data_IF_229323602343
#
_entry.id   IF_229323602343
#
_cell.length_a   1.000
_cell.length_b   1.000
_cell.length_c   1.000
_cell.angle_alpha   90.00
_cell.angle_beta   90.00
_cell.angle_gamma   90.00
#
_symmetry.space_group_name_H-M   'P 1'
#
loop_
_entity.id
_entity.type
_entity.pdbx_description
1 polymer ?
#
# COMPACT_ATOMS: atom_id res chain seq x y z
N UNK A 1 -0.01 -35.56 0.22
CA UNK A 1 0.23 -35.63 -1.35
C UNK A 1 -1.55 -35.77 -1.30
N UNK A 2 -2.28 -36.32 -0.85
CA UNK A 2 -3.67 -36.47 -0.78
C UNK A 2 -4.13 -35.43 -0.34
N UNK A 3 -3.77 -34.84 0.98
CA UNK A 3 -4.33 -34.05 1.88
C UNK A 3 -4.31 -32.65 0.82
N UNK A 4 -3.86 -32.46 0.05
CA UNK A 4 -3.16 -31.42 -0.63
C UNK A 4 -4.02 -31.12 -1.87
N UNK A 5 -4.40 -32.72 -2.87
CA UNK A 5 -4.68 -32.96 -3.57
C UNK A 5 -6.24 -32.28 -3.29
N UNK A 6 -7.00 -32.34 -1.81
CA UNK A 6 -8.25 -32.29 -1.58
C UNK A 6 -8.42 -30.85 -0.91
N UNK A 7 -7.28 -30.39 -0.73
CA UNK A 7 -7.72 -28.86 -0.41
C UNK A 7 -7.36 -28.41 -1.51
N UNK A 8 -6.69 -28.49 -2.86
CA UNK A 8 -6.95 -28.07 -4.35
C UNK A 8 -8.06 -28.55 -5.12
N UNK A 9 -8.77 -29.42 -4.45
CA UNK A 9 -10.33 -29.63 -5.06
C UNK A 9 -11.02 -28.91 -4.69
N UNK A 10 -11.10 -28.14 -3.24
CA UNK A 10 -11.98 -27.44 -2.36
C UNK A 10 -11.72 -26.30 -3.36
N UNK A 11 -10.50 -25.78 -2.96
CA UNK A 11 -10.02 -24.61 -4.32
C UNK A 11 -10.49 -24.27 -5.93
N UNK A 12 -11.02 -25.10 -6.01
CA UNK A 12 -11.22 -25.19 -7.55
C UNK A 12 -13.33 -24.88 -8.03
N UNK A 13 -13.60 -24.99 -6.89
CA UNK A 13 -14.97 -24.71 -6.84
C UNK A 13 -15.44 -23.16 -6.62
N UNK A 14 -16.76 -23.09 -7.57
CA UNK A 14 -17.17 -21.27 -7.55
C UNK A 14 -16.50 -20.60 -5.75
N UNK A 15 -15.69 -20.03 -5.59
CA UNK A 15 -15.76 -19.52 -4.80
C UNK A 15 -16.60 -17.85 -4.72
N UNK A 16 -16.83 -17.46 -3.58
CA UNK A 16 -17.86 -16.24 -2.99
C UNK A 16 -16.99 -15.21 -2.78
N UNK A 17 -16.72 -14.28 -2.68
CA UNK A 17 -16.37 -12.84 -2.33
C UNK A 17 -16.17 -12.49 -1.21
N UNK A 18 -16.15 -12.54 0.21
CA UNK A 18 -16.39 -11.43 1.14
C UNK A 18 -15.20 -10.46 1.71
N UNK A 19 -15.82 -10.41 2.74
CA UNK A 19 -15.28 -9.42 3.56
C UNK A 19 -15.00 -9.57 5.48
N UNK A 20 -13.91 -9.93 5.41
CA UNK A 20 -13.50 -10.48 6.89
C UNK A 20 -13.66 -9.19 7.85
N UNK A 21 -14.56 -9.55 8.94
CA UNK A 21 -14.70 -8.81 9.61
C UNK A 21 -14.22 -8.99 11.35
N UNK A 22 -13.94 -9.96 11.49
CA UNK A 22 -13.31 -9.96 12.74
C UNK A 22 -13.19 -11.72 13.13
N UNK A 23 -11.91 -11.96 13.70
CA UNK A 23 -12.29 -13.56 14.38
C UNK A 23 -11.98 -13.36 15.67
N UNK A 24 -12.94 -14.49 16.05
CA UNK A 24 -13.74 -14.90 17.08
C UNK A 24 -13.18 -15.78 17.85
N UNK A 25 -11.87 -17.09 17.36
CA UNK A 25 -11.50 -17.67 18.08
C UNK A 25 -10.37 -18.67 17.31
N UNK A 26 -9.41 -19.66 17.38
CA UNK A 26 -8.90 -19.85 16.58
C UNK A 26 -8.72 -20.46 15.45
N UNK A 27 -10.17 -20.98 15.61
CA UNK A 27 -10.93 -21.72 14.03
C UNK A 27 -12.13 -21.46 13.55
N UNK A 28 -12.16 -20.06 13.82
CA UNK A 28 -13.63 -19.15 13.69
C UNK A 28 -13.67 -18.24 13.40
N UNK A 29 -14.15 -17.34 12.27
CA UNK A 29 -14.45 -15.79 12.15
C UNK A 29 -15.80 -15.41 11.71
N UNK A 30 -16.19 -14.52 11.47
CA UNK A 30 -17.15 -13.76 11.27
C UNK A 30 -16.36 -12.59 9.89
N UNK A 31 -17.25 -13.35 8.87
CA UNK A 31 -17.06 -12.67 7.69
C UNK A 31 -18.36 -11.92 7.18
N UNK A 32 -18.61 -10.66 5.82
CA UNK A 32 -19.42 -10.18 6.06
C UNK A 32 -19.54 -10.65 4.27
N UNK A 33 -20.49 -11.00 3.92
CA UNK A 33 -20.79 -11.19 2.09
C UNK A 33 -21.48 -9.83 1.98
N UNK A 34 -21.04 -9.76 0.67
CA UNK A 34 -21.05 -8.46 -0.55
C UNK A 34 -22.83 -8.12 -0.41
N UNK A 35 -23.53 -9.29 0.11
CA UNK A 35 -25.01 -9.07 0.08
C UNK A 35 -25.24 -8.09 1.38
N UNK A 36 -24.32 -8.02 2.21
CA UNK A 36 -24.86 -7.44 3.60
C UNK A 36 -24.61 -8.32 4.52
N UNK A 37 -25.26 -9.52 4.56
CA UNK A 37 -25.32 -10.99 5.35
C UNK A 37 -24.45 -10.92 6.37
N UNK A 38 -23.70 -11.46 7.63
CA UNK A 38 -23.06 -11.84 7.97
C UNK A 38 -22.80 -13.25 8.67
N UNK A 39 -21.59 -13.87 8.06
CA UNK A 39 -21.75 -15.51 8.33
C UNK A 39 -20.56 -15.72 9.58
N UNK A 40 -20.75 -16.56 10.11
CA UNK A 40 -19.89 -17.02 11.15
C UNK A 40 -19.30 -18.44 10.46
N UNK A 41 -17.91 -18.05 10.36
CA UNK A 41 -17.21 -19.71 9.16
C UNK A 41 -15.92 -19.80 9.96
N UNK A 42 -15.81 -21.34 9.64
CA UNK A 42 -14.62 -21.98 9.83
C UNK A 42 -13.58 -21.30 8.86
N UNK A 43 -12.56 -21.34 9.43
CA UNK A 43 -11.19 -20.54 9.44
C UNK A 43 -10.29 -22.07 8.66
N UNK A 44 -10.28 -22.65 7.57
CA UNK A 44 -9.08 -24.19 7.08
C UNK A 44 -7.70 -23.28 7.61
N UNK A 45 -7.24 -24.39 8.25
CA UNK A 45 -5.73 -24.17 8.76
C UNK A 45 -4.56 -24.07 7.68
N UNK A 46 -4.95 -23.89 6.43
CA UNK A 46 -3.81 -23.86 5.24
C UNK A 46 -3.56 -22.37 5.59
N UNK A 47 -4.51 -21.32 6.12
CA UNK A 47 -3.99 -19.75 6.01
C UNK A 47 -3.74 -19.27 7.13
N UNK A 48 -2.68 -18.41 6.86
CA UNK A 48 -1.67 -17.75 7.88
C UNK A 48 -2.49 -16.48 8.19
N UNK A 49 -2.72 -17.17 9.78
CA UNK A 49 -3.95 -15.71 10.54
C UNK A 49 -2.65 -14.40 10.40
N UNK A 50 -1.72 -14.13 10.35
CA UNK A 50 -1.15 -12.85 10.67
C UNK A 50 -1.64 -12.21 9.08
N UNK A 51 -2.10 -12.16 7.69
CA UNK A 51 -2.89 -11.92 7.01
C UNK A 51 -4.28 -11.19 6.77
N UNK A 52 -4.55 -12.14 8.28
CA UNK A 52 -6.39 -11.80 8.04
C UNK A 52 -6.60 -10.39 8.87
N UNK A 53 -6.50 -9.81 8.53
CA UNK A 53 -6.64 -8.22 8.77
C UNK A 53 -8.15 -7.60 8.57
N UNK A 54 -8.77 -7.20 9.22
CA UNK A 54 -10.06 -6.83 9.55
C UNK A 54 -10.53 -5.87 7.86
N UNK A 55 -11.54 -6.05 7.56
CA UNK A 55 -11.83 -5.46 5.99
C UNK A 55 -10.97 -6.23 4.79
N UNK A 56 -10.08 -7.45 5.33
CA UNK A 56 -9.23 -7.85 3.88
C UNK A 56 -10.53 -8.60 3.20
N UNK A 57 -10.20 -8.85 2.24
CA UNK A 57 -11.04 -9.81 0.88
C UNK A 57 -10.39 -10.78 1.31
N UNK A 58 -11.94 -11.79 1.46
CA UNK A 58 -11.47 -13.09 1.64
C UNK A 58 -12.44 -13.59 0.63
N UNK A 59 -11.66 -15.27 0.54
CA UNK A 59 -12.72 -16.37 -0.69
C UNK A 59 -13.42 -17.26 0.05
N UNK A 60 -14.97 -17.66 0.36
CA UNK A 60 -15.49 -18.00 0.76
C UNK A 60 -15.70 -19.50 -0.02
N UNK A 61 -15.89 -20.63 0.62
CA UNK A 61 -17.12 -21.74 -0.12
C UNK A 61 -18.14 -21.44 -0.22
N UNK A 62 -18.88 -21.81 -1.70
CA UNK A 62 -20.21 -21.49 -1.67
C UNK A 62 -21.00 -22.22 -1.07
N UNK A 63 -21.41 -23.57 -0.40
CA UNK A 63 -21.79 -24.16 0.22
C UNK A 63 -21.46 -24.48 1.68
N UNK A 64 -20.41 -24.31 2.32
CA UNK A 64 -20.21 -24.21 3.64
C UNK A 64 -19.82 -23.06 4.49
N UNK A 65 -19.70 -21.91 3.56
CA UNK A 65 -18.99 -20.67 3.65
C UNK A 65 -18.17 -20.84 4.34
N UNK A 66 -16.74 -21.68 4.66
CA UNK A 66 -15.91 -21.91 4.85
C UNK A 66 -14.64 -21.25 4.42
N UNK A 67 -13.57 -19.79 4.79
CA UNK A 67 -12.67 -19.27 4.54
C UNK A 67 -11.72 -20.21 4.24
N UNK A 68 -11.38 -20.40 3.11
CA UNK A 68 -10.68 -20.95 1.65
C UNK A 68 -9.46 -20.44 1.76
N UNK A 69 -9.29 -19.04 1.84
CA UNK A 69 -7.88 -17.83 0.97
C UNK A 69 -7.96 -16.54 1.63
N UNK A 70 -7.16 -16.04 1.81
CA UNK A 70 -7.22 -14.54 1.82
C UNK A 70 -6.83 -14.33 0.53
N UNK A 71 -8.12 -13.28 -0.31
CA UNK A 71 -7.57 -12.39 -1.55
C UNK A 71 -6.16 -11.16 -1.26
N UNK A 72 -5.52 -11.15 -2.82
CA UNK A 72 -4.85 -10.04 -2.65
C UNK A 72 -5.92 -9.02 -1.95
N UNK A 73 -5.73 -7.97 -1.02
CA UNK A 73 -6.94 -6.81 -1.42
C UNK A 73 -6.59 -6.67 -2.16
N UNK A 74 -7.65 -6.20 -3.07
CA UNK A 74 -7.92 -6.07 -4.63
C UNK A 74 -6.91 -4.43 -4.49
N UNK A 75 -6.08 -4.48 -5.16
CA UNK A 75 -5.48 -2.83 -5.16
C UNK A 75 -6.18 -2.14 -6.49
N UNK A 76 -7.05 -1.70 -5.76
CA UNK A 76 -8.17 -1.19 -6.94
C UNK A 76 -6.88 -0.21 -8.13
N UNK A 77 -7.84 -0.72 -9.19
CA UNK A 77 -6.57 -0.34 -10.93
C UNK A 77 -6.88 1.43 -10.90
N UNK A 78 -7.48 2.04 -9.66
CA UNK A 78 -7.22 3.63 -8.99
C UNK A 78 -5.86 3.32 -8.60
N UNK A 79 -5.15 2.96 -7.98
CA UNK A 79 -3.89 2.78 -7.10
C UNK A 79 -2.90 2.27 -8.23
N UNK A 80 -2.62 1.47 -8.69
CA UNK A 80 -1.73 0.92 -9.33
C UNK A 80 -2.04 1.78 -11.09
N UNK A 81 -2.77 2.71 -10.97
CA UNK A 81 -2.33 3.80 -11.85
C UNK A 81 -1.42 5.22 -11.23
N UNK A 82 -1.82 5.23 -10.08
CA UNK A 82 -0.89 6.13 -8.66
C UNK A 82 1.03 6.14 -8.97
N UNK A 83 0.91 4.25 -9.51
CA UNK A 83 2.55 4.02 -9.51
C UNK A 83 2.46 4.10 -11.42
N UNK A 84 2.38 5.52 -11.18
CA UNK A 84 3.22 5.93 -12.49
C UNK A 84 4.74 5.39 -12.64
N UNK A 85 5.27 3.78 -12.92
CA UNK A 85 5.99 3.57 -13.25
C UNK A 85 6.82 4.44 -14.27
N UNK A 86 6.60 5.72 -14.44
CA UNK A 86 7.80 6.63 -15.39
C UNK A 86 8.51 7.71 -14.44
N UNK A 87 9.92 7.30 -13.94
CA UNK A 87 10.39 8.23 -13.57
C UNK A 87 10.49 9.22 -14.52
N UNK A 88 10.40 10.81 -13.89
CA UNK A 88 10.00 12.04 -14.37
C UNK A 88 11.60 12.34 -15.53
N UNK A 89 11.34 12.67 -16.32
CA UNK A 89 12.65 13.03 -16.91
C UNK A 89 13.26 14.87 -16.62
N UNK A 90 12.83 15.28 -15.74
CA UNK A 90 13.09 16.38 -15.05
C UNK A 90 14.72 16.39 -14.22
N UNK A 91 15.76 16.92 -14.57
CA UNK A 91 16.67 17.23 -13.39
C UNK A 91 16.98 18.33 -12.80
N UNK A 92 18.28 18.20 -11.89
CA UNK A 92 18.19 19.52 -11.24
C UNK A 92 18.62 20.94 -11.76
N UNK A 93 19.58 20.29 -13.17
CA UNK A 93 19.90 21.50 -13.64
C UNK A 93 19.02 22.45 -14.62
N UNK A 94 17.49 21.77 -15.01
CA UNK A 94 16.28 22.12 -15.72
C UNK A 94 15.73 23.15 -14.65
N UNK A 95 16.09 23.38 -13.37
CA UNK A 95 15.29 24.39 -12.42
C UNK A 95 16.39 25.31 -12.26
N UNK A 96 16.18 26.74 -12.31
CA UNK A 96 16.85 27.59 -12.36
C UNK A 96 16.77 28.07 -10.07
N UNK A 97 18.08 28.38 -10.35
CA UNK A 97 17.95 29.08 -9.14
C UNK A 97 17.96 28.07 -7.62
N UNK A 98 17.29 28.50 -6.84
CA UNK A 98 17.05 27.84 -5.52
C UNK A 98 17.91 26.87 -4.85
N UNK A 99 19.19 27.16 -5.11
CA UNK A 99 20.44 26.63 -4.85
C UNK A 99 20.60 26.43 -3.16
N UNK A 100 19.65 26.72 -2.38
CA UNK A 100 19.54 26.45 -0.48
C UNK A 100 18.87 25.64 -0.89
N UNK A 101 17.93 25.39 -1.34
CA UNK A 101 16.75 24.82 -1.01
C UNK A 101 16.63 23.20 -1.79
N UNK A 102 17.49 23.13 -3.17
CA UNK A 102 18.12 22.02 -3.87
C UNK A 102 18.73 21.32 -2.94
N UNK A 103 19.97 21.74 -2.02
CA UNK A 103 20.99 21.33 -1.30
C UNK A 103 19.89 20.68 0.08
N UNK A 104 19.27 21.59 0.74
CA UNK A 104 18.40 20.86 1.73
C UNK A 104 17.91 19.80 1.73
N UNK A 105 17.07 19.35 0.21
CA UNK A 105 16.16 18.32 -0.33
C UNK A 105 16.62 17.52 -0.47
N UNK A 106 18.18 17.57 -1.50
CA UNK A 106 19.27 16.61 -1.44
C UNK A 106 19.67 15.97 0.14
N UNK A 107 20.06 16.73 0.97
CA UNK A 107 20.68 16.00 1.87
C UNK A 107 19.62 15.40 2.93
N UNK A 108 18.48 15.74 2.87
CA UNK A 108 17.23 15.38 3.32
C UNK A 108 16.59 13.78 2.74
N UNK A 109 17.33 13.63 1.76
CA UNK A 109 16.25 12.43 0.48
C UNK A 109 17.60 11.99 0.08
N UNK A 110 18.66 12.15 -0.23
CA UNK A 110 19.48 11.44 -0.91
C UNK A 110 20.50 11.21 -0.37
N UNK A 111 20.93 12.07 0.49
CA UNK A 111 22.09 11.54 1.63
C UNK A 111 21.75 10.66 2.48
N UNK A 112 20.37 10.60 3.14
CA UNK A 112 19.90 9.11 3.92
C UNK A 112 19.89 7.51 3.23
N UNK A 113 19.97 7.44 1.93
CA UNK A 113 19.81 6.67 0.80
C UNK A 113 21.12 6.15 0.53
N UNK A 114 22.07 6.89 0.29
CA UNK A 114 23.41 7.04 -0.42
C UNK A 114 24.72 6.45 0.98
N UNK A 115 24.10 7.26 2.00
CA UNK A 115 25.08 7.33 3.45
C UNK A 115 24.85 6.60 4.68
N UNK A 116 23.46 5.86 4.31
CA UNK A 116 23.29 5.46 5.90
C UNK A 116 24.12 5.44 6.89
N UNK A 117 25.15 4.76 6.53
CA UNK A 117 26.31 4.94 8.00
C UNK A 117 26.99 5.45 8.41
N UNK A 118 27.08 7.14 7.93
CA UNK A 118 27.07 8.27 8.39
C UNK A 118 26.09 8.69 10.01
N UNK A 119 24.66 8.33 9.71
CA UNK A 119 23.53 8.41 10.46
C UNK A 119 23.95 7.42 11.54
N UNK A 120 24.16 6.38 11.11
CA UNK A 120 24.21 4.82 11.95
C UNK A 120 25.81 5.34 12.93
N UNK A 121 26.95 5.87 12.76
CA UNK A 121 28.16 6.67 13.89
C UNK A 121 28.16 7.47 14.22
N UNK A 122 26.98 8.69 13.73
CA UNK A 122 26.21 9.17 14.79
C UNK A 122 25.10 9.88 15.62
N UNK A 123 24.56 8.61 15.09
CA UNK A 123 23.78 8.03 16.40
C UNK A 123 22.65 8.92 16.24
N UNK A 124 22.67 9.39 14.98
CA UNK A 124 21.11 10.31 14.76
C UNK A 124 19.81 9.65 13.52
N UNK A 125 19.16 9.63 13.98
CA UNK A 125 17.86 9.06 13.06
C UNK A 125 18.11 9.88 11.39
N UNK A 126 17.35 9.66 10.62
CA UNK A 126 17.46 10.31 9.26
C UNK A 126 15.82 11.38 9.01
N UNK A 127 16.06 12.25 8.55
CA UNK A 127 14.50 12.90 8.44
C UNK A 127 13.26 11.86 7.76
N UNK A 128 12.57 12.03 8.79
CA UNK A 128 11.11 11.14 7.85
C UNK A 128 10.60 11.72 6.80
N UNK A 129 10.28 13.23 6.31
CA UNK A 129 9.91 13.75 5.15
C UNK A 129 10.24 14.92 5.35
N UNK A 130 9.79 15.68 4.05
CA UNK A 130 10.00 17.02 3.74
C UNK A 130 8.69 17.60 3.83
N UNK A 131 8.80 18.62 4.21
CA UNK A 131 7.17 19.69 3.89
C UNK A 131 7.71 21.18 2.98
N UNK A 132 7.23 20.45 1.25
CA UNK A 132 7.71 22.00 0.48
C UNK A 132 6.70 22.97 0.83
N UNK A 133 6.86 24.40 1.25
CA UNK A 133 5.66 25.41 1.49
C UNK A 133 6.12 26.99 0.67
N UNK A 134 5.00 27.57 0.51
CA UNK A 134 5.36 28.47 -0.32
C UNK A 134 3.89 29.05 -1.72
N UNK A 135 4.63 30.09 -2.33
CA UNK A 135 3.46 30.47 -3.13
C UNK A 135 3.12 29.93 -4.39
N UNK A 136 2.32 29.79 -4.84
CA UNK A 136 2.02 28.79 -6.23
C UNK A 136 3.29 29.08 -7.31
N UNK A 137 3.39 28.29 -8.14
CA UNK A 137 4.60 28.56 -9.33
C UNK A 137 5.93 28.67 -8.59
N UNK A 138 6.46 28.24 -7.73
CA UNK A 138 8.04 28.44 -6.80
C UNK A 138 8.41 27.07 -7.22
N UNK A 139 7.81 26.23 -8.60
CA UNK A 139 8.31 24.93 -8.78
C UNK A 139 8.75 23.96 -7.65
N UNK A 140 7.99 23.95 -6.67
CA UNK A 140 7.69 23.11 -5.72
C UNK A 140 7.63 21.65 -6.57
N UNK A 141 6.47 20.98 -7.21
CA UNK A 141 6.30 20.15 -7.95
C UNK A 141 7.36 19.75 -8.96
N UNK A 142 8.32 20.67 -9.61
CA UNK A 142 9.39 20.33 -10.18
C UNK A 142 10.07 19.84 -9.33
N UNK A 143 11.07 20.78 -8.49
CA UNK A 143 11.82 20.00 -7.46
C UNK A 143 11.88 18.27 -7.27
N UNK A 144 10.36 18.23 -6.11
CA UNK A 144 10.03 16.97 -6.57
C UNK A 144 10.48 16.06 -7.14
N UNK A 145 9.60 16.35 -8.80
CA UNK A 145 9.95 15.46 -9.63
C UNK A 145 11.70 14.91 -9.98
N UNK A 146 12.57 16.17 -10.08
CA UNK A 146 13.87 16.25 -9.89
C UNK A 146 14.61 15.28 -9.07
N UNK A 147 14.32 15.16 -7.80
CA UNK A 147 14.83 14.49 -6.37
C UNK A 147 14.34 13.06 -7.08
N UNK A 148 12.99 12.48 -7.48
CA UNK A 148 12.60 11.33 -8.29
C UNK A 148 13.23 10.65 -9.20
N UNK A 149 13.90 11.93 -9.78
CA UNK A 149 14.56 11.14 -11.08
C UNK A 149 16.30 11.29 -10.60
N UNK A 150 16.40 11.68 -9.86
CA UNK A 150 18.15 11.11 -9.25
C UNK A 150 18.07 10.26 -7.98
N UNK A 151 17.30 9.99 -7.92
CA UNK A 151 16.81 8.78 -6.54
C UNK A 151 16.71 7.24 -7.64
N UNK A 152 17.02 6.58 -7.61
CA UNK A 152 16.80 4.99 -8.02
C UNK A 152 15.86 4.20 -7.16
N UNK A 153 14.79 4.56 -6.29
CA UNK A 153 14.24 4.58 -5.44
C UNK A 153 12.30 4.83 -6.30
N UNK A 154 11.28 3.90 -6.05
CA UNK A 154 9.99 3.89 -6.84
C UNK A 154 9.32 5.30 -5.92
N UNK A 155 8.81 6.08 -7.42
CA UNK A 155 8.12 7.14 -7.39
C UNK A 155 6.87 7.02 -7.37
N UNK A 156 6.11 7.23 -6.55
CA UNK A 156 4.39 7.48 -5.78
C UNK A 156 3.92 8.97 -6.25
N UNK A 157 3.31 9.58 -6.50
CA UNK A 157 2.51 10.63 -6.85
C UNK A 157 1.48 10.49 -6.46
N UNK A 158 0.62 11.23 -5.24
CA UNK A 158 -0.91 11.14 -5.43
C UNK A 158 -1.29 12.57 -4.98
N UNK A 159 -1.96 12.71 -5.50
CA UNK A 159 -2.88 14.27 -5.12
C UNK A 159 -4.12 14.13 -4.00
N UNK A 160 -3.64 15.08 -2.77
CA UNK A 160 -4.46 14.95 -1.75
C UNK A 160 -6.23 14.83 -2.12
N UNK A 161 -6.25 15.64 -3.37
CA UNK A 161 -7.82 15.59 -3.63
C UNK A 161 -8.39 14.06 -4.30
N UNK A 162 -7.45 13.05 -4.55
CA UNK A 162 -7.76 11.86 -4.43
C UNK A 162 -8.65 11.02 -3.63
N UNK A 163 -7.87 11.53 -2.70
CA UNK A 163 -8.08 10.95 -1.56
C UNK A 163 -9.69 11.20 -0.93
N UNK A 164 -10.26 12.18 -1.06
CA UNK A 164 -11.81 12.77 -0.47
C UNK A 164 -12.39 11.98 -1.73
N UNK A 165 -13.50 10.59 -0.99
CA UNK A 165 -14.02 10.15 -1.58
C UNK A 165 -15.27 10.13 -1.09
N UNK A 166 -16.18 10.08 -1.68
CA UNK A 166 -17.91 9.65 -1.99
C UNK A 166 -18.48 8.82 -0.75
N UNK A 167 -17.86 7.82 -0.65
CA UNK A 167 -18.16 6.32 0.29
C UNK A 167 -17.71 6.30 1.18
N UNK A 168 -17.83 5.92 2.74
CA UNK A 168 -17.64 6.17 3.96
C UNK A 168 -16.27 5.19 4.10
N UNK A 169 -15.47 5.39 4.02
CA UNK A 169 -14.14 4.38 4.58
C UNK A 169 -13.55 3.96 3.39
N UNK A 170 -13.75 4.47 2.33
CA UNK A 170 -13.00 4.36 0.95
C UNK A 170 -11.47 5.10 1.39
N UNK A 171 -11.89 6.35 1.78
CA UNK A 171 -10.74 6.89 1.67
C UNK A 171 -9.92 6.72 2.65
N UNK A 172 -9.75 6.54 4.22
CA UNK A 172 -8.50 5.77 4.90
C UNK A 172 -8.57 4.41 4.53
N UNK A 173 -9.34 3.79 3.32
CA UNK A 173 -8.54 2.48 2.73
C UNK A 173 -7.62 2.63 1.64
N UNK A 174 -7.82 3.57 0.84
CA UNK A 174 -6.87 3.94 -0.04
C UNK A 174 -5.21 4.50 0.42
N UNK A 175 -5.69 5.70 1.86
CA UNK A 175 -4.83 5.52 2.18
C UNK A 175 -3.20 4.45 2.65
N UNK A 176 -3.99 3.51 3.20
CA UNK A 176 -3.37 1.95 4.06
C UNK A 176 -3.02 1.48 2.57
N UNK A 177 -4.06 1.44 1.98
CA UNK A 177 -2.90 0.82 0.19
C UNK A 177 -2.19 1.23 -0.22
N UNK A 178 -2.12 2.54 -0.39
CA UNK A 178 -0.90 3.77 -1.14
C UNK A 178 0.47 3.55 -0.31
N UNK A 179 0.50 3.52 1.24
CA UNK A 179 1.55 3.04 2.36
C UNK A 179 1.56 1.63 2.25
N UNK A 180 0.88 0.54 1.78
CA UNK A 180 1.57 -0.74 1.76
C UNK A 180 2.11 -1.03 0.47
N UNK A 181 1.63 -0.20 -0.46
CA UNK A 181 2.25 0.02 -2.09
C UNK A 181 3.63 0.08 -1.81
N UNK A 182 3.70 1.52 -1.36
CA UNK A 182 5.00 2.29 -0.73
C UNK A 182 6.27 1.17 -0.02
N UNK A 183 5.82 0.11 0.84
CA UNK A 183 6.66 -1.01 1.59
C UNK A 183 6.91 -1.91 0.70
N UNK A 184 5.89 -2.61 0.02
CA UNK A 184 6.21 -3.79 -1.24
C UNK A 184 7.51 -3.66 -1.98
N UNK A 185 7.72 -2.14 -2.47
CA UNK A 185 8.38 -1.57 -3.55
C UNK A 185 9.93 -1.09 -2.90
#
# INVERSE_FOLDING_TARGET
>A
LHAQEEVKRIQSIPLVIGQFLEAVDQNTAIVGSTTGSNYYVRILSTIDRELLKPNASVALHKHSNALVDVLPPEADSSIMMLTSDQKPDVMYADIGGMDIQKQEVREAVELPLTHFELYKQIGIDPPRGVLMYGPPGCGKTMLAKAVAHHTTAAFIRVVGSEFVQKYLGEGPRMVRDVFRLAKEN
#
